data_IF_908376595302
#
_entry.id   IF_908376595302
#
_cell.length_a   1.000
_cell.length_b   1.000
_cell.length_c   1.000
_cell.angle_alpha   90.00
_cell.angle_beta   90.00
_cell.angle_gamma   90.00
#
_symmetry.space_group_name_H-M   'P 1'
#
loop_
_entity.id
_entity.type
_entity.pdbx_description
1 polymer ?
#
# COMPACT_ATOMS: atom_id res chain seq x y z
N UNK A 1 -10.33 -14.77 -0.09
CA UNK A 1 -10.49 -13.56 1.28
C UNK A 1 -9.89 -12.61 0.06
N UNK A 2 -10.27 -11.24 0.10
CA UNK A 2 -9.77 -10.04 -0.50
C UNK A 2 -8.64 -9.73 -0.06
N UNK A 3 -7.47 -9.01 -1.06
CA UNK A 3 -6.36 -8.07 0.17
C UNK A 3 -7.55 -6.69 0.00
N UNK A 4 -6.96 -6.19 0.85
CA UNK A 4 -6.93 -4.36 1.25
C UNK A 4 -6.55 -3.50 0.16
N UNK A 5 -7.59 -2.94 -0.46
CA UNK A 5 -7.11 -1.84 -0.97
C UNK A 5 -6.43 -0.55 -0.55
N UNK A 6 -5.17 -0.69 -0.98
CA UNK A 6 -4.13 0.83 -0.66
C UNK A 6 -4.62 2.48 -1.27
N UNK A 7 -4.78 2.26 -2.37
CA UNK A 7 -5.12 3.57 -2.63
C UNK A 7 -6.23 2.99 -4.53
N UNK A 8 -6.93 4.01 -4.58
CA UNK A 8 -8.25 3.64 -5.96
C UNK A 8 -7.46 4.35 -6.78
N UNK A 9 -7.22 5.74 -6.71
CA UNK A 9 -6.28 6.31 -7.52
C UNK A 9 -4.73 6.21 -7.49
N UNK A 10 -3.83 6.26 -8.64
CA UNK A 10 -2.61 6.09 -8.31
C UNK A 10 -2.00 7.42 -8.00
N UNK A 11 -2.86 8.71 -7.93
CA UNK A 11 -2.48 10.38 -7.78
C UNK A 11 -2.94 10.16 -5.77
N UNK A 12 -3.63 9.20 -5.49
CA UNK A 12 -3.38 8.91 -3.62
C UNK A 12 -2.28 8.08 -3.23
N UNK A 13 -1.46 7.42 -3.34
CA UNK A 13 -0.38 7.13 -3.62
C UNK A 13 0.64 7.90 -3.16
N UNK A 14 1.48 8.26 -2.74
CA UNK A 14 2.59 9.33 -2.57
C UNK A 14 4.00 8.56 -2.51
N UNK A 15 3.87 6.95 -2.51
CA UNK A 15 5.26 6.08 -2.97
C UNK A 15 6.13 6.09 -1.67
N UNK A 16 5.98 6.83 -0.45
CA UNK A 16 7.14 6.47 0.79
C UNK A 16 6.77 5.09 1.70
N UNK A 17 6.95 4.03 0.30
CA UNK A 17 6.49 2.72 1.35
C UNK A 17 6.64 2.15 2.62
N UNK A 18 5.73 3.37 3.17
CA UNK A 18 5.12 2.92 4.20
C UNK A 18 4.43 1.86 4.38
N UNK A 19 4.06 1.50 4.22
CA UNK A 19 2.85 0.05 3.90
C UNK A 19 3.56 -1.03 3.90
N UNK A 20 4.64 -0.98 2.72
CA UNK A 20 5.81 -2.38 2.73
C UNK A 20 6.49 -2.79 3.99
N UNK A 21 7.26 -1.49 4.50
CA UNK A 21 8.01 -1.93 5.65
C UNK A 21 7.24 -2.21 6.81
N UNK A 22 5.75 -2.26 7.11
CA UNK A 22 5.08 -2.70 7.81
C UNK A 22 4.21 -3.55 7.84
N UNK A 23 4.20 -4.35 6.60
CA UNK A 23 4.03 -6.01 6.26
C UNK A 23 4.88 -7.06 6.95
N UNK A 24 4.00 -7.58 7.82
CA UNK A 24 4.54 -8.79 8.69
C UNK A 24 4.95 -10.09 7.55
N UNK A 25 3.89 -10.14 6.96
CA UNK A 25 4.03 -11.32 5.73
C UNK A 25 5.15 -10.65 4.28
N UNK A 26 5.33 -9.68 4.02
CA UNK A 26 6.36 -9.14 2.63
C UNK A 26 5.47 -9.34 1.88
N UNK A 27 4.13 -9.06 1.82
CA UNK A 27 3.38 -9.49 0.76
C UNK A 27 3.02 -7.90 -0.19
N UNK A 28 4.11 -6.97 0.29
CA UNK A 28 3.92 -5.95 -1.02
C UNK A 28 5.45 -5.71 -1.64
N UNK A 29 5.26 -5.02 -2.74
CA UNK A 29 6.32 -4.96 -3.33
C UNK A 29 6.28 -3.49 -3.69
N UNK A 30 6.92 -2.87 -4.36
CA UNK A 30 7.13 -1.06 -4.44
C UNK A 30 7.59 -1.38 -6.31
N UNK A 31 6.73 -0.92 -6.91
CA UNK A 31 6.84 -1.35 -8.63
C UNK A 31 6.60 0.08 -9.41
N UNK A 32 7.92 0.57 -10.01
CA UNK A 32 8.10 1.53 -10.88
C UNK A 32 7.04 1.55 -12.07
N UNK A 33 6.81 2.59 -12.22
CA UNK A 33 5.37 2.48 -13.42
C UNK A 33 6.05 3.34 -14.98
N UNK A 34 5.58 3.67 -15.96
CA UNK A 34 6.24 4.21 -17.00
C UNK A 34 6.67 5.53 -17.02
N UNK A 35 6.35 6.33 -15.65
CA UNK A 35 6.90 7.68 -15.55
C UNK A 35 7.21 7.96 -14.62
N UNK A 36 8.24 6.71 -13.73
CA UNK A 36 9.11 6.51 -12.73
C UNK A 36 8.78 6.94 -11.25
N UNK A 37 7.29 6.96 -11.36
CA UNK A 37 6.60 6.63 -10.04
C UNK A 37 6.56 5.34 -9.24
N UNK A 38 6.54 5.42 -8.01
CA UNK A 38 6.58 4.07 -6.74
C UNK A 38 5.45 3.91 -6.74
N UNK A 39 4.83 2.96 -6.66
CA UNK A 39 3.43 2.31 -6.24
C UNK A 39 3.62 0.84 -5.49
N UNK A 40 2.59 0.87 -4.47
CA UNK A 40 2.31 -0.38 -3.80
C UNK A 40 1.67 -1.35 -4.17
N UNK A 41 2.42 -2.34 -4.56
CA UNK A 41 1.14 -3.92 -5.15
C UNK A 41 1.33 -4.97 -4.40
N UNK A 42 0.18 -5.75 -3.57
CA UNK A 42 -0.02 -6.16 -3.03
C UNK A 42 0.05 -8.08 -3.56
N UNK A 43 0.65 -8.72 -2.96
CA UNK A 43 0.58 -10.44 -3.57
C UNK A 43 -0.51 -10.49 -2.52
N UNK A 44 -1.36 -11.21 -3.42
CA UNK A 44 -2.81 -11.84 -2.69
C UNK A 44 -2.40 -12.97 -1.78
N UNK A 45 -1.64 -14.07 -2.45
CA UNK A 45 -1.11 -15.38 -1.56
C UNK A 45 -0.74 -14.99 -0.42
N UNK A 46 0.13 -14.26 -0.28
CA UNK A 46 0.68 -13.74 0.94
C UNK A 46 0.53 -12.97 2.16
N UNK A 47 -1.06 -12.17 1.39
CA UNK A 47 -1.69 -11.42 2.49
C UNK A 47 -2.64 -11.73 3.15
N UNK A 48 -2.44 -11.56 4.38
CA UNK A 48 -3.33 -12.52 5.54
C UNK A 48 -4.46 -11.37 6.28
N UNK A 49 -4.71 -10.44 5.27
CA UNK A 49 -5.85 -9.02 5.50
C UNK A 49 -5.55 -8.62 7.22
N UNK A 50 -4.25 -8.18 7.51
CA UNK A 50 -4.16 -8.02 8.83
C UNK A 50 -4.07 -6.38 8.85
N UNK A 51 -4.53 -5.32 7.93
CA UNK A 51 -4.86 -4.17 8.28
C UNK A 51 -3.91 -3.62 8.26
N UNK A 52 -2.58 -3.57 8.84
CA UNK A 52 -1.44 -2.60 9.03
C UNK A 52 -0.79 -1.67 8.11
N UNK A 53 -0.99 -1.95 7.18
CA UNK A 53 -0.93 -1.04 5.77
C UNK A 53 -1.76 -0.36 5.72
N UNK A 54 -3.07 -0.46 5.95
CA UNK A 54 -4.08 1.09 5.99
C UNK A 54 -3.38 1.70 6.95
N UNK A 55 -3.14 1.30 8.41
CA UNK A 55 -2.84 2.33 9.21
C UNK A 55 -1.65 2.78 9.18
N UNK A 56 -0.29 2.15 8.78
CA UNK A 56 0.82 2.99 8.29
C UNK A 56 0.66 3.69 7.17
N UNK A 57 -0.86 4.26 6.52
CA UNK A 57 -0.64 4.86 5.29
C UNK A 57 -1.00 6.62 5.83
N UNK A 58 0.18 7.38 5.87
CA UNK A 58 -0.12 8.52 6.13
C UNK A 58 -1.11 9.34 5.27
N UNK A 59 -1.41 8.91 4.30
CA UNK A 59 -2.20 9.75 3.25
C UNK A 59 -3.44 9.32 3.76
N UNK A 60 -4.27 7.75 4.12
CA UNK A 60 -5.24 7.16 4.70
C UNK A 60 -5.53 8.12 6.01
N UNK A 61 -4.81 8.60 7.28
CA UNK A 61 -4.63 8.67 8.54
C UNK A 61 -5.10 10.46 8.12
N UNK A 62 -5.05 11.11 6.54
CA UNK A 62 -5.14 12.44 7.07
C UNK A 62 -6.11 13.71 6.83
N UNK A 63 -7.16 12.44 5.74
CA UNK A 63 -9.05 12.70 5.40
C UNK A 63 -9.31 13.34 6.47
N UNK A 64 -9.40 13.84 7.28
CA UNK A 64 -9.87 14.65 8.56
C UNK A 64 -9.43 15.68 8.46
N UNK A 65 -9.89 17.11 7.23
CA UNK A 65 -9.72 17.97 6.63
C UNK A 65 -11.19 18.54 6.07
#
# INVERSE_FOLDING_TARGET
MKSPILFDNKEDCCGCAACFAVCPRQAISMVVDKEGFEYSKIDESKCINCGKCLRACPVKINKHF
#
